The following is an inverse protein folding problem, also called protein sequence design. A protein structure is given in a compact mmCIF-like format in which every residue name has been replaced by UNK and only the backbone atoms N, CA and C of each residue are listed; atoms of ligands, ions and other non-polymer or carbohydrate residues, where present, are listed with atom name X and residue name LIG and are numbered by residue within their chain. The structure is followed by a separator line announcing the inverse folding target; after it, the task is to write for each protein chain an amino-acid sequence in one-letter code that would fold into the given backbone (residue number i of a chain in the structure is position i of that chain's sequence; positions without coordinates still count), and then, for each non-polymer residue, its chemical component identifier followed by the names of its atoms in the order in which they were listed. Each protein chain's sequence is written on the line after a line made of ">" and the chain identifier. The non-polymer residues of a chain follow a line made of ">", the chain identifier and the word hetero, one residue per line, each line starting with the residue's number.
data_IF_971352734798
#
_entry.id   IF_971352734798
#
_cell.length_a   1.000
_cell.length_b   1.000
_cell.length_c   1.000
_cell.angle_alpha   90.00
_cell.angle_beta   90.00
_cell.angle_gamma   90.00
#
_symmetry.space_group_name_H-M   'P 1'
#
loop_
_entity.id
_entity.type
_entity.pdbx_description
1 polymer ?
#
# COMPACT_ATOMS: atom_id res chain seq x y z
N UNK A 1 3.61 0.78 -28.22
CA UNK A 1 3.22 1.17 -27.02
C UNK A 1 2.85 0.60 -26.11
N UNK A 2 3.82 0.17 -25.34
CA UNK A 2 3.07 -0.74 -24.08
C UNK A 2 2.79 -0.03 -22.87
N UNK A 3 1.12 -0.50 -22.70
CA UNK A 3 0.30 -0.35 -21.84
C UNK A 3 1.17 -0.06 -20.50
N UNK A 4 1.47 1.65 -20.04
CA UNK A 4 2.54 1.09 -18.69
C UNK A 4 1.27 0.69 -17.64
N UNK A 5 2.21 -0.09 -17.03
CA UNK A 5 0.87 -1.17 -16.25
C UNK A 5 1.00 -0.05 -14.78
N UNK A 6 -0.15 0.37 -14.41
CA UNK A 6 -0.28 1.39 -13.48
C UNK A 6 -0.53 0.60 -12.49
N UNK A 7 0.14 0.96 -11.24
CA UNK A 7 0.44 0.18 -10.04
C UNK A 7 -1.18 -0.07 -9.36
N UNK A 8 -1.81 0.91 -9.25
CA UNK A 8 -2.85 1.30 -8.51
C UNK A 8 -3.93 1.68 -9.51
N UNK A 9 -5.19 1.15 -9.61
CA UNK A 9 -6.31 1.62 -10.28
C UNK A 9 -7.59 2.70 -9.44
N UNK A 10 -8.06 3.93 -9.98
CA UNK A 10 -9.22 4.13 -9.03
C UNK A 10 -10.74 4.33 -9.82
N UNK A 11 -11.57 3.72 -9.58
CA UNK A 11 -12.49 4.14 -9.83
C UNK A 11 -13.76 5.07 -8.95
N UNK A 12 -14.65 4.97 -9.12
CA UNK A 12 -15.46 5.57 -8.20
C UNK A 12 -17.42 5.30 -8.86
N UNK A 13 -17.73 3.87 -7.89
CA UNK A 13 -18.91 3.59 -8.03
C UNK A 13 -20.44 4.03 -7.92
N UNK A 14 -21.08 4.75 -8.55
CA UNK A 14 -22.32 5.50 -8.16
C UNK A 14 -23.54 4.09 -7.77
N UNK A 15 -23.75 5.04 -6.32
CA UNK A 15 -24.96 3.62 -5.97
C UNK A 15 -26.13 4.44 -6.08
N UNK A 16 -27.21 3.70 -6.18
CA UNK A 16 -28.94 3.95 -6.05
C UNK A 16 -29.16 5.42 -5.59
N UNK A 17 -28.38 5.43 -4.55
CA UNK A 17 -28.84 6.88 -3.35
C UNK A 17 -28.29 7.76 -3.87
N UNK A 18 -27.13 8.02 -4.89
CA UNK A 18 -26.63 9.39 -5.57
C UNK A 18 -25.28 9.60 -5.05
N UNK A 19 -25.08 8.84 -3.73
CA UNK A 19 -23.31 8.65 -3.24
C UNK A 19 -22.37 7.51 -4.28
N UNK A 20 -21.29 7.77 -3.68
CA UNK A 20 -20.00 6.95 -4.51
C UNK A 20 -19.39 6.42 -3.52
N UNK A 21 -19.06 5.27 -4.09
CA UNK A 21 -18.11 4.52 -3.50
C UNK A 21 -16.88 4.79 -4.18
N UNK A 22 -15.63 5.08 -3.47
CA UNK A 22 -14.13 5.08 -3.93
C UNK A 22 -13.64 4.00 -4.22
N UNK A 23 -13.11 3.16 -5.21
CA UNK A 23 -12.10 1.81 -5.62
C UNK A 23 -10.85 2.10 -5.64
N UNK A 24 -10.01 2.00 -4.86
CA UNK A 24 -8.81 1.45 -4.69
C UNK A 24 -8.20 0.46 -5.10
N UNK A 25 -7.70 -0.37 -6.09
CA UNK A 25 -7.40 -1.66 -6.40
C UNK A 25 -5.66 -1.59 -6.64
N UNK A 26 -4.84 -2.11 -5.73
CA UNK A 26 -3.46 -2.67 -6.18
C UNK A 26 -3.19 -3.34 -7.22
N UNK A 27 -2.60 -3.07 -8.33
CA UNK A 27 -2.54 -4.01 -9.69
C UNK A 27 -1.09 -4.54 -9.82
N UNK A 28 -0.59 -4.72 -8.87
CA UNK A 28 0.84 -5.61 -9.23
C UNK A 28 1.54 -7.09 -8.93
N UNK A 29 0.53 -7.82 -9.41
CA UNK A 29 -0.66 -8.69 -8.97
C UNK A 29 0.74 -10.29 -8.87
N UNK A 30 1.61 -10.24 -10.31
CA UNK A 30 3.12 -10.53 -10.19
C UNK A 30 3.95 -10.54 -9.41
N UNK A 31 4.28 -9.14 -8.72
CA UNK A 31 5.12 -9.28 -7.36
C UNK A 31 4.12 -8.94 -6.04
N UNK A 32 3.05 -9.62 -5.85
CA UNK A 32 2.23 -10.09 -5.23
C UNK A 32 1.72 -8.67 -4.43
N UNK A 33 1.09 -7.68 -5.37
CA UNK A 33 0.78 -6.12 -4.97
C UNK A 33 1.70 -5.88 -3.52
N UNK A 34 3.23 -6.04 -3.85
CA UNK A 34 4.08 -5.70 -2.96
C UNK A 34 4.09 -3.90 -2.96
N UNK A 35 4.33 -3.11 -2.42
CA UNK A 35 3.96 -1.83 -1.78
C UNK A 35 5.49 -0.83 -2.76
N UNK A 36 5.32 0.28 -3.07
CA UNK A 36 6.32 0.90 -3.68
C UNK A 36 6.42 2.08 -3.83
N UNK A 37 6.80 3.12 -3.70
CA UNK A 37 6.76 4.50 -3.41
C UNK A 37 5.78 5.14 -4.56
N UNK A 38 5.81 4.17 -5.49
CA UNK A 38 4.58 4.84 -6.73
C UNK A 38 3.36 4.76 -6.30
N UNK A 39 3.29 3.82 -5.62
CA UNK A 39 2.13 3.42 -5.32
C UNK A 39 1.20 4.01 -4.13
N UNK A 40 2.45 4.55 -3.60
CA UNK A 40 1.98 5.49 -2.40
C UNK A 40 1.68 6.73 -2.67
N UNK A 41 2.23 7.25 -3.85
CA UNK A 41 2.35 9.01 -4.32
C UNK A 41 0.90 8.41 -5.09
N UNK A 42 0.23 7.63 -5.36
CA UNK A 42 -0.84 7.26 -6.18
C UNK A 42 -2.21 7.18 -5.02
N UNK A 43 -2.07 6.43 -4.00
CA UNK A 43 -3.05 6.69 -3.33
C UNK A 43 -3.16 7.59 -1.82
N UNK A 44 -1.80 8.35 -1.66
CA UNK A 44 -2.00 9.42 -0.64
C UNK A 44 -3.08 10.35 -0.94
N UNK A 45 -2.64 10.97 -2.55
CA UNK A 45 -3.54 12.09 -2.90
C UNK A 45 -5.03 11.44 -3.52
N UNK A 46 -5.07 10.56 -4.06
CA UNK A 46 -6.53 9.99 -4.45
C UNK A 46 -7.37 9.95 -2.74
N UNK A 47 -6.46 9.65 -1.42
CA UNK A 47 -7.45 9.37 -0.93
C UNK A 47 -7.81 10.77 -0.10
N UNK A 48 -6.66 11.47 0.24
CA UNK A 48 -7.44 12.92 0.69
C UNK A 48 -8.29 13.29 -0.48
N UNK A 49 -8.63 13.35 -1.37
CA UNK A 49 -9.28 13.82 -2.56
C UNK A 49 -11.00 13.35 -2.20
N UNK A 50 -11.33 11.45 -1.75
CA UNK A 50 -11.97 11.14 -1.14
C UNK A 50 -12.51 11.52 0.24
N UNK A 51 -11.39 11.78 0.31
CA UNK A 51 -11.78 12.16 2.23
C UNK A 51 -12.36 13.26 1.93
N UNK A 52 -12.12 14.98 1.05
CA UNK A 52 -13.06 15.83 0.59
C UNK A 52 -14.68 16.14 0.14
N UNK A 53 -14.35 15.08 -0.68
CA UNK A 53 -15.71 15.16 -1.95
C UNK A 53 -17.11 14.74 -1.10
N UNK A 54 -17.92 15.39 -0.77
CA UNK A 54 -19.00 14.68 -0.17
C UNK A 54 -19.88 13.97 -0.74
N UNK A 55 -19.55 13.60 -2.28
CA UNK A 55 -20.40 12.49 -2.99
C UNK A 55 -19.88 11.14 -2.49
N UNK A 56 -18.51 10.74 -1.64
CA UNK A 56 -17.91 9.72 -1.77
C UNK A 56 -18.45 9.86 0.10
N UNK A 57 -19.08 8.39 -0.06
CA UNK A 57 -19.80 7.80 1.25
C UNK A 57 -18.65 6.82 2.07
N UNK A 58 -17.92 6.38 1.38
CA UNK A 58 -16.74 5.20 1.90
C UNK A 58 -15.56 5.07 0.64
N UNK A 59 -14.56 4.27 1.42
CA UNK A 59 -13.52 3.81 0.04
C UNK A 59 -13.64 2.09 0.32
N UNK A 60 -13.57 1.61 -0.77
CA UNK A 60 -13.38 0.08 -0.69
C UNK A 60 -11.64 0.23 -1.54
N UNK A 61 -10.82 -1.08 -0.79
CA UNK A 61 -9.50 -0.92 -0.93
C UNK A 61 -9.35 -2.62 -0.86
N UNK A 62 -8.62 -3.09 -2.50
CA UNK A 62 -8.43 -4.42 -2.47
C UNK A 62 -7.06 -4.51 -3.36
N UNK A 63 -6.76 -5.79 -3.68
CA UNK A 63 -5.66 -6.23 -4.61
C UNK A 63 -6.12 -7.08 -5.68
N UNK A 64 -5.54 -7.02 -6.85
CA UNK A 64 -5.59 -7.68 -8.37
C UNK A 64 -4.86 -8.85 -7.68
N UNK A 65 -5.91 -10.01 -8.50
CA UNK A 65 -5.68 -11.83 -8.21
C UNK A 65 -5.76 -12.20 -7.00
N UNK A 66 -5.75 -13.65 -7.03
CA UNK A 66 -6.44 -14.15 -5.80
C UNK A 66 -4.53 -14.62 -5.20
N UNK A 67 -4.03 -14.18 -5.13
CA UNK A 67 -2.58 -14.31 -4.30
C UNK A 67 -2.54 -13.53 -2.89
N UNK A 68 -2.50 -12.23 -3.04
CA UNK A 68 -2.21 -11.27 -1.98
C UNK A 68 -2.95 -10.10 -2.20
N UNK A 69 -3.71 -9.29 -1.09
CA UNK A 69 -3.89 -8.41 -0.92
C UNK A 69 -2.53 -6.93 -1.36
N UNK A 70 -1.76 -7.38 -0.54
CA UNK A 70 -0.46 -7.07 -0.58
C UNK A 70 0.61 -7.54 0.14
N UNK A 71 2.03 -8.07 -0.30
CA UNK A 71 3.16 -8.82 0.37
C UNK A 71 3.75 -8.10 1.08
N UNK A 72 3.70 -6.67 1.78
CA UNK A 72 4.14 -5.78 2.12
C UNK A 72 5.47 -4.75 1.24
N UNK A 73 5.97 -4.04 1.74
CA UNK A 73 7.15 -3.40 0.70
C UNK A 73 7.90 -3.87 -0.17
N UNK A 74 8.21 -3.10 -0.85
CA UNK A 74 8.93 -3.99 -2.26
C UNK A 74 10.28 -3.75 -1.76
N UNK A 75 10.97 -4.82 -1.38
CA UNK A 75 12.05 -5.47 -0.50
C UNK A 75 13.38 -5.38 -1.96
N UNK A 76 13.02 -6.10 -2.77
CA UNK A 76 13.67 -6.32 -4.03
C UNK A 76 14.28 -4.56 -4.89
N UNK A 77 13.22 -3.73 -4.67
CA UNK A 77 13.80 -2.42 -5.00
C UNK A 77 14.55 -1.77 -4.12
N UNK A 78 13.97 -1.92 -2.75
CA UNK A 78 14.70 -1.39 -1.63
C UNK A 78 16.30 -1.89 -1.75
N UNK A 79 16.37 -2.99 -1.75
CA UNK A 79 18.19 -3.50 -1.93
C UNK A 79 18.51 -3.37 -3.16
N UNK A 80 17.71 -3.11 -3.96
CA UNK A 80 18.72 -2.30 -5.54
C UNK A 80 19.15 -1.21 -4.91
N UNK A 81 18.00 -0.23 -4.56
CA UNK A 81 18.71 1.27 -3.83
C UNK A 81 20.12 1.43 -3.07
N UNK A 82 20.06 0.59 -2.05
CA UNK A 82 21.07 0.37 -1.30
C UNK A 82 22.53 -0.27 -2.30
N UNK A 83 22.17 -0.93 -3.00
CA UNK A 83 23.29 -1.24 -3.50
C UNK A 83 24.06 -0.30 -4.51
N UNK A 84 23.10 0.74 -5.10
CA UNK A 84 23.39 1.58 -6.24
C UNK A 84 24.19 2.75 -5.35
N UNK A 85 23.86 3.01 -4.13
CA UNK A 85 24.19 4.16 -3.22
C UNK A 85 26.20 3.41 -2.54
N UNK A 86 26.41 2.25 -2.78
CA UNK A 86 27.76 1.91 -2.12
C UNK A 86 28.71 1.24 -3.72
N UNK A 87 29.62 2.29 -3.29
CA UNK A 87 31.09 1.69 -2.98
C UNK A 87 32.28 2.40 -2.64
N UNK A 88 31.97 3.47 -2.14
CA UNK A 88 33.18 4.14 -1.88
C UNK A 88 33.10 5.10 -0.21
N UNK A 89 32.28 4.58 0.22
CA UNK A 89 32.62 5.60 1.87
C UNK A 89 32.46 3.91 2.81
N UNK A 90 33.79 4.22 3.75
CA UNK A 90 33.34 3.25 4.81
C UNK A 90 33.15 3.93 5.57
N UNK A 91 31.48 4.61 5.65
CA UNK A 91 30.38 4.84 6.03
C UNK A 91 28.98 4.74 5.66
N UNK A 92 28.71 3.61 5.14
CA UNK A 92 27.85 3.29 4.19
C UNK A 92 26.84 2.38 5.39
N UNK A 93 26.55 3.37 6.24
CA UNK A 93 25.59 3.26 7.49
C UNK A 93 23.70 3.08 6.24
N UNK A 94 23.02 1.48 6.78
CA UNK A 94 21.76 1.94 6.34
C UNK A 94 20.93 3.23 6.41
N UNK A 95 21.31 3.51 7.41
CA UNK A 95 20.50 4.93 8.33
C UNK A 95 20.58 6.00 7.37
N UNK A 96 21.73 6.06 6.52
CA UNK A 96 21.94 7.20 5.07
C UNK A 96 21.25 7.09 3.77
N UNK A 97 20.26 5.91 3.82
CA UNK A 97 19.71 6.23 2.99
C UNK A 97 18.24 6.79 2.74
N UNK A 98 18.50 8.02 2.10
CA UNK A 98 17.61 9.24 1.42
C UNK A 98 16.37 8.56 0.73
N UNK A 99 16.31 6.93 0.59
CA UNK A 99 15.52 6.19 -0.38
C UNK A 99 14.76 5.44 0.34
N UNK A 100 15.24 4.63 1.37
CA UNK A 100 14.56 4.14 2.36
C UNK A 100 13.90 5.20 3.15
N UNK A 101 14.48 6.44 4.08
CA UNK A 101 13.86 7.03 4.76
C UNK A 101 12.43 7.89 4.43
N UNK A 102 12.83 8.15 2.91
CA UNK A 102 11.81 8.41 2.33
C UNK A 102 10.75 7.59 1.36
N UNK A 103 10.80 5.98 1.65
CA UNK A 103 9.89 5.39 1.44
C UNK A 103 9.24 4.95 2.56
N UNK A 104 9.84 5.10 3.67
CA UNK A 104 8.96 4.32 4.91
C UNK A 104 8.49 5.81 5.76
N UNK A 105 8.90 6.97 5.53
CA UNK A 105 8.42 8.22 5.55
C UNK A 105 7.03 7.96 5.41
N UNK A 106 6.75 8.33 3.90
CA UNK A 106 5.53 8.07 3.31
C UNK A 106 4.58 7.20 3.07
N UNK A 107 5.19 6.00 3.92
CA UNK A 107 4.36 4.56 3.93
C UNK A 107 3.59 4.94 5.24
N UNK A 108 4.64 5.30 6.20
CA UNK A 108 3.61 5.56 8.13
C UNK A 108 2.59 6.65 7.72
N UNK A 109 3.45 7.91 6.53
CA UNK A 109 2.14 8.86 6.64
C UNK A 109 0.81 8.35 5.71
N UNK A 110 1.09 7.32 4.70
CA UNK A 110 -0.30 7.07 3.99
C UNK A 110 -0.55 5.80 5.26
N UNK A 111 -0.27 4.79 6.14
CA UNK A 111 -0.89 3.98 7.46
C UNK A 111 -1.80 5.05 7.99
N UNK A 112 -1.40 6.38 8.40
CA UNK A 112 -1.38 7.27 9.48
C UNK A 112 -3.07 7.90 8.52
N UNK A 113 -2.65 8.25 7.43
CA UNK A 113 -4.19 8.40 6.29
C UNK A 113 -4.96 7.59 6.75
N UNK A 114 -5.00 6.68 6.18
CA UNK A 114 -6.05 5.31 6.51
C UNK A 114 -6.65 5.50 8.02
N UNK A 115 -5.96 4.99 8.82
CA UNK A 115 -6.23 4.89 10.37
C UNK A 115 -7.05 6.29 10.76
N UNK A 116 -6.64 7.36 10.32
CA UNK A 116 -7.32 8.67 10.65
C UNK A 116 -8.76 9.43 9.88
N UNK A 117 -8.80 8.36 8.49
CA UNK A 117 -10.20 8.37 7.47
C UNK A 117 -11.11 9.02 8.38
N UNK A 118 -11.91 10.04 7.94
CA UNK A 118 -12.91 10.27 8.59
C UNK A 118 -14.55 9.96 7.66
N UNK A 119 -14.14 8.92 7.11
CA UNK A 119 -15.10 8.13 5.95
C UNK A 119 -14.77 6.55 6.17
N UNK A 120 -15.32 5.40 6.29
CA UNK A 120 -15.30 4.08 6.22
C UNK A 120 -14.19 3.68 5.12
N UNK A 121 -13.16 3.13 5.13
CA UNK A 121 -12.28 2.58 4.66
C UNK A 121 -12.91 0.91 4.92
N UNK A 122 -12.80 0.18 4.25
CA UNK A 122 -13.27 -1.41 3.82
C UNK A 122 -12.10 -1.76 3.21
N UNK A 123 -11.58 -2.67 3.76
CA UNK A 123 -10.00 -3.26 2.99
C UNK A 123 -10.60 -4.77 2.89
N UNK A 124 -10.43 -5.09 1.35
CA UNK A 124 -10.76 -6.56 1.18
C UNK A 124 -8.82 -7.39 1.42
N UNK A 125 -8.77 -8.13 2.35
CA UNK A 125 -7.73 -8.42 2.58
C UNK A 125 -7.63 -10.18 2.28
N UNK A 126 -7.57 -10.47 0.98
CA UNK A 126 -7.40 -11.98 0.29
C UNK A 126 -5.86 -12.37 -0.24
N UNK A 127 -5.30 -13.72 0.13
CA UNK A 127 -4.35 -14.12 0.24
C UNK A 127 -3.48 -13.59 1.28
N UNK A 128 -1.94 -13.39 0.70
CA UNK A 128 -0.77 -12.78 1.68
C UNK A 128 -1.47 -11.46 1.64
N UNK A 129 -1.46 -10.98 3.09
CA UNK A 129 -1.01 -9.67 3.79
C UNK A 129 -0.39 -9.53 5.18
N UNK A 130 0.42 -9.08 4.13
CA UNK A 130 2.09 -8.93 5.14
C UNK A 130 3.04 -7.81 5.43
N UNK A 131 3.74 -7.22 6.09
CA UNK A 131 4.06 -6.74 6.15
C UNK A 131 3.75 -4.85 6.47
N UNK A 132 3.99 -4.04 5.51
CA UNK A 132 2.99 -2.46 5.31
C UNK A 132 1.66 -3.43 4.44
N UNK A 133 1.37 -3.89 3.59
CA UNK A 133 0.24 -4.64 3.44
C UNK A 133 -0.73 -4.84 4.65
N UNK A 134 -0.40 -5.32 6.29
CA UNK A 134 -0.80 -5.43 7.13
C UNK A 134 -1.50 -3.75 7.67
N UNK A 135 0.09 -2.79 7.56
CA UNK A 135 -0.31 -1.46 7.61
C UNK A 135 -1.41 -1.25 7.00
N UNK A 136 -1.34 -0.90 5.80
CA UNK A 136 -2.79 -0.59 5.05
C UNK A 136 -4.34 -1.04 5.67
N UNK A 137 -4.18 -2.34 5.34
CA UNK A 137 -5.28 -3.52 5.96
C UNK A 137 -5.59 -2.78 7.58
N UNK A 138 -4.73 -2.96 8.35
CA UNK A 138 -5.36 -2.64 10.03
C UNK A 138 -5.93 -1.09 10.13
N UNK A 139 -5.13 -0.04 9.54
CA UNK A 139 -5.29 0.83 9.37
C UNK A 139 -6.62 1.23 8.98
N UNK A 140 -7.61 0.38 8.42
CA UNK A 140 -8.89 0.35 7.51
C UNK A 140 -10.10 0.43 8.43
N UNK A 141 -11.08 0.69 8.47
CA UNK A 141 -12.38 0.64 9.87
C UNK A 141 -12.99 -0.34 9.63
N UNK A 142 -13.10 -0.78 8.27
CA UNK A 142 -13.38 -2.32 7.77
C UNK A 142 -12.52 -3.25 7.75
N UNK A 143 -12.15 -4.30 8.21
CA UNK A 143 -11.32 -5.68 7.72
C UNK A 143 -11.85 -6.58 7.08
N UNK A 144 -11.74 -6.81 6.07
CA UNK A 144 -12.58 -8.30 5.50
C UNK A 144 -11.20 -9.46 5.45
N UNK A 145 -11.82 -11.11 5.59
CA UNK A 145 -10.65 -11.62 5.78
C UNK A 145 -11.38 -12.75 4.66
N UNK A 146 -10.57 -13.42 3.90
CA UNK A 146 -11.10 -14.91 3.78
C UNK A 146 -10.45 -16.12 3.70
N UNK A 147 -10.99 -17.47 3.43
CA UNK A 147 -10.45 -18.57 3.65
C UNK A 147 -8.96 -18.60 3.89
N UNK A 148 -8.76 -17.48 2.78
CA UNK A 148 -7.64 -17.44 1.94
C UNK A 148 -6.11 -17.06 2.28
N UNK A 149 -6.79 -16.07 3.37
CA UNK A 149 -5.86 -14.73 3.92
C UNK A 149 -5.02 -15.38 5.25
N UNK A 150 -3.32 -15.12 4.32
CA UNK A 150 -2.29 -15.10 5.43
C UNK A 150 -1.72 -13.90 6.22
N UNK A 151 -2.06 -13.97 7.29
CA UNK A 151 -1.38 -12.85 7.85
C UNK A 151 -0.41 -12.75 8.98
N UNK A 152 0.83 -11.64 8.30
CA UNK A 152 2.03 -11.65 9.22
C UNK A 152 2.94 -10.63 9.36
N UNK A 153 3.93 -10.48 10.33
CA UNK A 153 4.48 -9.05 10.10
C UNK A 153 5.80 -9.95 10.24
N UNK A 154 6.22 -9.99 8.75
CA UNK A 154 7.63 -10.85 9.05
C UNK A 154 8.78 -10.25 8.69
N UNK A 155 8.90 -8.78 9.40
CA UNK A 155 9.90 -7.77 9.07
C UNK A 155 11.58 -8.73 9.85
N UNK A 156 10.93 -9.30 10.95
CA UNK A 156 11.94 -9.59 12.09
C UNK A 156 12.91 -11.27 10.75
N UNK A 157 12.50 -11.38 10.23
CA UNK A 157 13.22 -12.78 9.67
C UNK A 157 14.27 -12.11 8.17
N UNK A 158 14.00 -10.34 8.07
CA UNK A 158 15.01 -9.74 7.14
C UNK A 158 15.73 -8.83 7.92
N UNK A 159 15.31 -8.75 9.23
CA UNK A 159 16.45 -7.74 10.00
C UNK A 159 15.23 -6.04 9.89
N UNK A 160 14.23 -5.99 9.95
CA UNK A 160 13.73 -5.13 10.08
C UNK A 160 12.77 -5.54 11.49
N UNK A 161 12.31 -4.11 12.08
CA UNK A 161 10.95 -3.88 12.65
C UNK A 161 9.96 -3.83 11.96
N UNK A 162 8.93 -5.11 12.92
CA UNK A 162 7.31 -4.90 12.25
C UNK A 162 6.62 -3.70 13.13
#
# INVERSE_FOLDING_TARGET
>A
MSSENVPVIFNELTTECGFKIGHATLTKPASLNALDLQMINLLSPQLEKWQQDPKIAMVFLDGSGERAFCAGGDIVTMYKSMQDLAPDTENSDVKNSYALQDFFTQEYQLDYLIHTFSKPILVWGNGIIMGGGLGLMSGGSHRVVTETSRIAMPEISIGLYP
#
